data_IF_535961087206
#
_entry.id   IF_535961087206
#
_cell.length_a   1.000
_cell.length_b   1.000
_cell.length_c   1.000
_cell.angle_alpha   90.00
_cell.angle_beta   90.00
_cell.angle_gamma   90.00
#
_symmetry.space_group_name_H-M   'P 1'
#
loop_
_entity.id
_entity.type
_entity.pdbx_description
1 polymer ?
#
# COMPACT_ATOMS: atom_id res chain seq x y z
N UNK A 1 -0.65 3.45 -25.80
CA UNK A 1 -0.10 4.89 -25.44
C UNK A 1 0.27 4.23 -23.77
N UNK A 2 1.83 4.56 -23.64
CA UNK A 2 2.16 4.20 -22.75
C UNK A 2 1.52 4.51 -21.51
N UNK A 3 2.15 3.48 -20.40
CA UNK A 3 1.08 3.94 -18.86
C UNK A 3 1.67 4.88 -18.43
N UNK A 4 1.94 6.52 -18.08
CA UNK A 4 2.77 7.79 -17.49
C UNK A 4 2.25 8.07 -16.24
N UNK A 5 2.37 7.76 -15.32
CA UNK A 5 2.67 9.07 -13.81
C UNK A 5 3.55 10.25 -13.84
N UNK A 6 2.70 11.32 -13.89
CA UNK A 6 4.11 12.63 -14.00
C UNK A 6 4.73 13.03 -12.62
N UNK A 7 4.26 12.04 -11.18
CA UNK A 7 4.80 12.18 -9.77
C UNK A 7 4.17 10.41 -8.97
N UNK A 8 4.69 10.64 -8.20
CA UNK A 8 4.72 9.31 -7.78
C UNK A 8 3.32 9.30 -6.98
N UNK A 9 2.47 8.28 -7.27
CA UNK A 9 0.74 7.90 -6.78
C UNK A 9 0.79 7.38 -5.92
N UNK A 10 0.26 7.50 -4.74
CA UNK A 10 -0.33 6.51 -3.45
C UNK A 10 -1.27 5.35 -4.15
N UNK A 11 -0.69 4.23 -4.36
CA UNK A 11 -1.31 2.86 -4.52
C UNK A 11 -1.22 2.10 -3.81
N UNK A 12 -1.92 1.57 -2.46
CA UNK A 12 -1.76 0.70 -2.08
C UNK A 12 -2.22 -0.73 -1.98
N UNK A 13 -1.47 -1.87 -1.39
CA UNK A 13 -2.06 -3.39 -1.97
C UNK A 13 -2.70 -3.48 -0.75
N UNK A 14 -3.35 -4.90 -0.50
CA UNK A 14 -3.97 -5.61 0.58
C UNK A 14 -2.93 -6.48 0.89
N UNK A 15 -3.55 -6.96 1.99
CA UNK A 15 -2.22 -7.91 3.07
C UNK A 15 -2.16 -9.09 2.08
N UNK A 16 -2.86 -9.55 1.49
CA UNK A 16 -3.33 -10.94 0.53
C UNK A 16 -2.59 -10.81 -0.48
N UNK A 17 -2.61 -9.80 -0.96
CA UNK A 17 -1.24 -9.65 -1.87
C UNK A 17 0.48 -9.16 -1.46
N UNK A 18 0.73 -8.88 0.13
CA UNK A 18 1.79 -8.94 0.01
C UNK A 18 2.32 -10.31 0.31
N UNK A 19 1.41 -11.06 0.94
CA UNK A 19 1.73 -12.57 1.21
C UNK A 19 1.99 -13.13 -0.10
N UNK A 20 1.00 -13.17 -1.04
CA UNK A 20 1.08 -13.74 -2.49
C UNK A 20 2.46 -13.03 -3.30
N UNK A 21 2.75 -11.90 -2.97
CA UNK A 21 4.14 -11.45 -3.75
C UNK A 21 4.94 -11.85 -3.41
N UNK A 22 5.69 -12.02 -1.89
CA UNK A 22 6.41 -12.22 -1.23
C UNK A 22 6.90 -13.79 -0.71
N UNK A 23 5.48 -14.29 -0.90
CA UNK A 23 5.13 -15.87 -0.80
C UNK A 23 5.29 -16.16 1.03
N UNK A 24 5.16 -15.18 1.61
CA UNK A 24 5.31 -15.10 3.16
C UNK A 24 4.19 -16.30 3.68
N UNK A 25 5.19 -17.08 4.51
CA UNK A 25 4.39 -18.32 5.08
C UNK A 25 3.34 -17.73 6.93
N UNK A 26 2.77 -18.34 7.48
CA UNK A 26 2.91 -17.93 8.69
C UNK A 26 3.61 -17.63 9.84
N UNK A 27 4.70 -18.13 9.85
CA UNK A 27 6.25 -18.24 10.33
C UNK A 27 6.76 -16.59 10.14
N UNK A 28 7.02 -16.27 8.62
CA UNK A 28 7.57 -15.67 8.28
C UNK A 28 6.43 -14.27 8.86
N UNK A 29 5.04 -14.29 8.84
CA UNK A 29 4.35 -13.52 9.48
C UNK A 29 4.33 -12.99 11.14
N UNK A 30 5.18 -14.90 11.90
CA UNK A 30 5.07 -14.50 13.34
C UNK A 30 6.40 -13.78 13.50
N UNK A 31 7.00 -13.01 12.87
CA UNK A 31 8.42 -12.62 12.67
C UNK A 31 8.14 -11.16 12.60
N UNK A 32 9.00 -10.06 13.29
CA UNK A 32 8.81 -8.81 13.30
C UNK A 32 9.70 -8.09 12.22
N UNK A 33 8.46 -7.40 11.23
CA UNK A 33 8.98 -6.91 9.69
C UNK A 33 9.12 -5.72 10.06
N UNK A 34 9.60 -5.14 9.01
CA UNK A 34 9.82 -3.34 8.40
C UNK A 34 9.54 -3.54 6.90
N UNK A 35 8.53 -3.03 6.48
CA UNK A 35 7.94 -3.05 5.15
C UNK A 35 8.29 -1.09 5.03
N UNK A 36 9.13 -1.19 3.90
CA UNK A 36 9.83 0.13 3.39
C UNK A 36 9.01 0.36 2.20
N UNK A 37 8.70 1.20 1.61
CA UNK A 37 7.95 1.94 0.65
C UNK A 37 6.85 1.34 0.36
N UNK A 38 5.44 1.49 1.82
CA UNK A 38 5.01 0.85 2.11
C UNK A 38 3.35 1.40 1.11
N UNK A 39 3.74 3.20 1.20
CA UNK A 39 2.90 3.85 1.12
C UNK A 39 1.34 3.59 1.71
N UNK A 40 0.47 3.91 1.07
CA UNK A 40 -1.12 3.24 1.67
C UNK A 40 -1.53 2.16 1.74
N UNK A 41 -0.87 1.50 1.64
CA UNK A 41 -1.35 -0.52 1.62
C UNK A 41 -1.63 -0.57 2.71
N UNK A 42 -2.70 -1.88 3.31
CA UNK A 42 -3.21 -2.65 4.23
C UNK A 42 -2.01 -3.61 5.23
N UNK A 43 -1.45 -3.51 4.42
CA UNK A 43 -0.71 -4.81 5.24
C UNK A 43 -0.26 -5.06 6.28
N UNK A 44 -0.09 -3.12 6.94
CA UNK A 44 0.12 -2.66 8.09
C UNK A 44 -1.13 -2.92 9.31
N UNK A 45 -1.92 -2.51 8.60
CA UNK A 45 -3.23 -2.36 9.31
C UNK A 45 -3.75 -3.29 9.22
N UNK A 46 -4.49 -4.48 8.53
CA UNK A 46 -4.46 -5.68 8.50
C UNK A 46 -3.53 -6.85 9.36
N UNK A 47 -2.32 -6.62 8.94
CA UNK A 47 -1.37 -7.30 10.08
C UNK A 47 -1.67 -6.79 11.23
N UNK A 48 -1.48 -6.01 11.87
CA UNK A 48 -1.65 -5.27 13.29
C UNK A 48 -2.94 -6.06 13.83
N UNK A 49 -4.14 -5.87 13.55
CA UNK A 49 -5.25 -6.53 13.48
C UNK A 49 -5.53 -8.39 13.97
N UNK A 50 -4.70 -8.76 13.24
CA UNK A 50 -3.99 -10.32 13.02
C UNK A 50 -3.15 -10.26 14.37
N UNK A 51 -2.51 -9.40 15.12
CA UNK A 51 -1.69 -9.74 16.30
C UNK A 51 -0.25 -9.74 15.64
N UNK A 52 0.18 -9.15 14.54
CA UNK A 52 1.93 -9.41 13.88
C UNK A 52 2.43 -8.36 14.63
N UNK A 53 3.36 -8.29 14.22
CA UNK A 53 4.38 -7.05 14.70
C UNK A 53 5.10 -6.42 13.18
N UNK A 54 4.11 -5.38 12.94
CA UNK A 54 5.05 -4.73 11.63
C UNK A 54 4.87 -3.24 11.50
N UNK A 55 5.89 -3.01 11.48
CA UNK A 55 6.31 -1.28 11.43
C UNK A 55 6.61 -1.01 9.75
N UNK A 56 6.10 0.22 9.06
CA UNK A 56 5.93 0.50 7.83
C UNK A 56 6.63 1.52 7.91
N UNK A 57 7.56 2.10 6.89
CA UNK A 57 8.51 3.40 6.51
C UNK A 57 7.90 3.54 4.93
N UNK A 58 7.02 5.20 5.05
CA UNK A 58 7.60 5.47 3.81
C UNK A 58 7.18 7.15 3.89
N UNK A 59 7.92 7.79 2.96
CA UNK A 59 7.84 9.32 2.74
C UNK A 59 6.21 10.06 2.70
N UNK A 60 5.42 9.27 2.55
CA UNK A 60 3.85 9.83 2.55
C UNK A 60 3.44 9.68 4.09
N UNK A 61 4.48 9.31 4.66
CA UNK A 61 3.37 9.34 6.27
C UNK A 61 4.03 10.75 7.31
N UNK A 62 4.27 11.82 6.18
CA UNK A 62 4.65 12.98 6.96
C UNK A 62 3.60 13.64 6.60
N UNK A 63 2.55 13.18 5.66
CA UNK A 63 1.28 13.88 5.55
C UNK A 63 -0.37 13.50 6.30
N UNK A 64 -0.87 14.33 6.68
CA UNK A 64 -2.27 13.87 7.26
C UNK A 64 -3.04 12.91 6.19
N UNK A 65 -3.78 11.69 6.76
CA UNK A 65 -4.68 10.91 6.33
C UNK A 65 -5.73 11.61 5.32
N UNK A 66 -6.14 12.73 5.80
CA UNK A 66 -6.85 14.04 4.79
C UNK A 66 -6.02 14.17 3.70
N UNK A 67 -5.16 14.62 3.51
CA UNK A 67 -4.08 14.77 2.58
C UNK A 67 -4.09 13.67 1.62
N UNK A 68 -3.52 12.65 2.36
CA UNK A 68 -3.36 11.29 1.85
C UNK A 68 -4.47 10.43 0.94
N UNK A 69 -5.40 11.05 1.50
CA UNK A 69 -7.03 10.43 1.07
C UNK A 69 -7.29 11.05 -0.13
N UNK A 70 -7.07 12.75 -0.24
CA UNK A 70 -7.30 13.36 -1.56
C UNK A 70 -6.31 13.16 -2.49
N UNK A 71 -4.79 13.15 -1.99
CA UNK A 71 -4.43 12.52 -3.23
C UNK A 71 -4.56 11.36 -4.27
N UNK A 72 -4.78 9.71 -3.15
CA UNK A 72 -5.87 8.93 -3.88
C UNK A 72 -6.74 9.28 -4.98
N UNK A 73 -8.09 9.95 -4.33
CA UNK A 73 -8.92 10.75 -5.01
C UNK A 73 -8.88 11.02 -6.22
N UNK A 74 -7.72 11.78 -6.03
CA UNK A 74 -7.06 12.15 -7.63
C UNK A 74 -6.88 11.90 -8.32
N UNK A 75 -5.72 10.57 -8.24
CA UNK A 75 -5.25 10.11 -9.04
C UNK A 75 -6.32 8.41 -9.02
N UNK A 76 -6.86 7.77 -8.49
CA UNK A 76 -7.53 6.32 -8.78
C UNK A 76 -7.94 6.64 -9.79
N UNK A 77 -8.86 7.17 -10.55
CA UNK A 77 -9.50 7.32 -11.61
C UNK A 77 -8.39 7.68 -12.83
N UNK A 78 -7.49 8.05 -12.52
CA UNK A 78 -6.02 8.11 -13.69
C UNK A 78 -5.45 7.14 -14.03
N UNK A 79 -4.95 6.02 -12.80
CA UNK A 79 -4.52 4.93 -12.60
C UNK A 79 -5.72 3.91 -13.44
N UNK A 80 -6.59 3.98 -12.57
CA UNK A 80 -7.99 2.76 -13.41
C UNK A 80 -7.87 2.48 -14.89
N UNK A 81 -7.92 4.44 -15.81
CA UNK A 81 -8.42 4.43 -16.98
C UNK A 81 -7.14 4.04 -17.48
N UNK A 82 -5.63 4.78 -17.34
CA UNK A 82 -4.74 3.86 -17.75
C UNK A 82 -4.52 2.55 -17.96
N UNK A 83 -5.14 2.02 -16.42
CA UNK A 83 -4.79 0.23 -16.33
C UNK A 83 -5.84 -0.45 -17.33
N UNK A 84 -6.81 -0.03 -17.56
CA UNK A 84 -7.77 -0.13 -18.62
C UNK A 84 -7.26 0.15 -20.03
N UNK A 85 -7.14 1.24 -20.36
CA UNK A 85 -6.31 1.16 -21.76
C UNK A 85 -4.92 0.54 -22.03
N UNK A 86 -4.19 -0.15 -21.04
CA UNK A 86 -3.49 -0.62 -21.33
C UNK A 86 -3.29 -2.48 -20.63
N UNK A 87 -4.71 -3.11 -20.86
CA UNK A 87 -5.30 -4.26 -19.97
C UNK A 87 -4.49 -5.48 -20.66
N UNK A 88 -3.67 -5.47 -21.68
CA UNK A 88 -3.26 -6.45 -22.50
C UNK A 88 -1.81 -6.37 -22.21
N UNK A 89 -0.84 -5.66 -20.99
CA UNK A 89 0.08 -5.69 -20.58
C UNK A 89 0.57 -5.73 -19.14
N UNK A 90 -1.18 -6.29 -18.78
CA UNK A 90 -1.00 -7.11 -17.18
C UNK A 90 -1.29 -8.34 -17.20
N UNK A 91 -1.46 -9.34 -16.35
CA UNK A 91 -2.04 -10.36 -15.54
C UNK A 91 -2.77 -10.32 -15.47
N UNK A 92 -3.91 -11.14 -15.60
CA UNK A 92 -5.14 -11.20 -14.65
C UNK A 92 -5.46 -12.90 -14.04
N UNK A 93 -5.08 -13.25 -13.73
CA UNK A 93 -4.85 -14.40 -12.98
C UNK A 93 -5.66 -14.53 -11.63
N UNK A 94 -5.25 -13.45 -11.20
CA UNK A 94 -5.68 -13.39 -9.15
C UNK A 94 -6.42 -12.65 -8.91
N UNK A 95 -6.35 -11.20 -10.22
CA UNK A 95 -7.04 -10.22 -10.16
C UNK A 95 -8.10 -10.14 -11.32
N UNK A 96 -9.27 -10.08 -11.61
CA UNK A 96 -9.57 -10.37 -13.03
C UNK A 96 -10.13 -9.74 -14.06
N UNK A 97 -9.98 -8.00 -13.52
CA UNK A 97 -10.16 -7.39 -14.54
C UNK A 97 -9.46 -5.89 -13.90
N UNK A 98 -9.34 -4.62 -14.57
CA UNK A 98 -9.39 -3.58 -13.84
C UNK A 98 -10.57 -3.14 -12.62
N UNK A 99 -11.36 -3.15 -12.88
CA UNK A 99 -13.12 -2.88 -11.89
C UNK A 99 -12.73 -3.60 -10.63
N UNK A 100 -12.28 -5.05 -10.77
CA UNK A 100 -11.45 -5.28 -9.55
C UNK A 100 -10.76 -5.15 -8.75
N UNK A 101 -9.63 -4.88 -9.60
CA UNK A 101 -8.36 -4.18 -9.12
C UNK A 101 -8.76 -3.24 -8.09
N UNK A 102 -9.23 -1.73 -9.16
CA UNK A 102 -10.07 -0.56 -8.31
C UNK A 102 -10.36 -0.72 -6.76
N UNK A 103 -11.28 -1.99 -6.81
CA UNK A 103 -12.13 -2.27 -5.82
C UNK A 103 -11.27 -2.83 -4.61
N UNK A 104 -10.40 -3.54 -4.56
CA UNK A 104 -9.26 -4.23 -4.25
C UNK A 104 -8.13 -3.24 -3.49
N UNK A 105 -7.83 -2.17 -4.50
CA UNK A 105 -6.96 -1.80 -4.43
C UNK A 105 -7.59 -0.18 -3.07
N UNK A 106 -8.37 0.10 -3.49
CA UNK A 106 -9.67 1.13 -2.84
C UNK A 106 -9.91 0.79 -1.33
N UNK A 107 -10.16 -0.46 -1.20
CA UNK A 107 -10.73 -1.42 0.04
C UNK A 107 -9.45 -0.94 0.94
N UNK A 108 -7.97 -1.44 0.33
CA UNK A 108 -7.09 -1.55 1.63
C UNK A 108 -6.46 -0.11 1.45
N UNK A 109 -6.61 0.76 0.78
CA UNK A 109 -6.13 2.03 1.16
C UNK A 109 -7.12 2.88 1.86
N UNK A 110 -8.51 2.47 2.16
CA UNK A 110 -9.22 2.52 3.06
C UNK A 110 -8.93 2.20 4.08
N UNK A 111 -8.78 0.70 4.38
CA UNK A 111 -8.21 0.56 5.68
C UNK A 111 -6.95 1.14 6.30
N UNK A 112 -6.10 1.24 5.62
CA UNK A 112 -4.71 2.25 6.10
C UNK A 112 -5.36 3.30 6.38
N UNK A 113 -5.95 4.08 5.75
CA UNK A 113 -6.67 5.05 5.77
C UNK A 113 -7.16 5.43 7.42
N UNK A 114 -8.36 4.15 7.89
CA UNK A 114 -9.07 4.23 9.22
C UNK A 114 -7.80 4.00 9.84
N UNK A 115 -6.72 3.07 10.20
CA UNK A 115 -6.02 2.95 10.56
C UNK A 115 -4.56 3.71 10.90
N UNK A 116 -4.39 4.42 10.05
CA UNK A 116 -3.65 5.72 9.96
C UNK A 116 -3.31 6.73 11.08
N UNK A 117 -4.56 7.25 11.34
CA UNK A 117 -4.66 8.58 11.79
C UNK A 117 -3.95 7.81 13.31
N UNK A 118 -5.07 7.07 14.10
CA UNK A 118 -4.25 6.57 15.32
C UNK A 118 -3.12 6.15 15.44
N UNK A 119 -2.06 5.47 14.43
CA UNK A 119 -1.30 5.02 14.94
C UNK A 119 0.03 5.70 14.19
N UNK A 120 0.14 6.82 13.20
CA UNK A 120 1.10 7.60 12.97
C UNK A 120 2.37 7.95 13.58
N UNK A 121 3.27 7.49 13.10
CA UNK A 121 4.60 7.94 14.36
C UNK A 121 5.11 6.80 15.12
N UNK A 122 3.70 5.70 15.42
CA UNK A 122 4.15 4.54 16.07
C UNK A 122 4.47 3.58 15.33
N UNK A 123 3.78 2.66 14.31
CA UNK A 123 4.00 1.90 13.47
C UNK A 123 4.35 2.46 11.91
N UNK A 124 3.62 3.36 11.55
CA UNK A 124 4.11 4.47 10.30
C UNK A 124 4.83 5.37 10.39
N UNK A 125 6.27 5.15 10.14
CA UNK A 125 7.37 6.02 10.15
C UNK A 125 7.38 6.57 8.91
N UNK A 126 7.35 7.85 9.27
CA UNK A 126 7.86 8.89 7.86
C UNK A 126 9.75 9.47 7.74
N UNK A 127 10.34 8.25 7.12
CA UNK A 127 11.45 8.28 6.46
C UNK A 127 11.43 7.15 5.34
N UNK A 128 12.98 7.34 4.47
CA UNK A 128 12.98 7.02 3.44
C UNK A 128 14.54 6.44 3.35
N UNK A 129 14.67 5.42 2.58
CA UNK A 129 16.24 5.31 2.11
C UNK A 129 17.09 6.08 1.43
N UNK A 130 18.08 6.30 1.52
CA UNK A 130 19.14 4.77 2.51
C UNK A 130 18.96 5.28 3.89
N UNK A 131 18.33 6.02 4.44
CA UNK A 131 18.53 6.64 6.17
C UNK A 131 17.46 5.96 6.66
N UNK A 132 17.34 5.26 7.08
CA UNK A 132 16.17 4.95 8.49
C UNK A 132 16.67 5.01 9.53
N UNK A 133 15.95 4.89 10.43
CA UNK A 133 15.75 5.44 11.79
C UNK A 133 15.77 4.12 12.75
N UNK A 134 16.03 2.54 12.06
CA UNK A 134 15.78 1.60 12.81
C UNK A 134 17.32 0.83 12.83
N UNK A 135 17.59 -0.29 13.99
CA UNK A 135 18.88 -0.68 13.91
C UNK A 135 19.17 -1.77 13.34
N UNK A 136 20.64 -2.17 12.66
CA UNK A 136 20.47 -3.18 11.93
C UNK A 136 20.10 -4.41 13.36
#
# INVERSE_FOLDING_TARGET
MPFQLNQIVPWGRSFDEYRRMFSLSTADLGSRILGVSDGPASFNSTGSKQGQSIVSCDPLYQFSSGDIRKRIDETFEEVLTQTEANRKNFVWESISDPVELGKVRMEAMEEFLKDFEDHSGSRYVASALPNLPFSD
#
